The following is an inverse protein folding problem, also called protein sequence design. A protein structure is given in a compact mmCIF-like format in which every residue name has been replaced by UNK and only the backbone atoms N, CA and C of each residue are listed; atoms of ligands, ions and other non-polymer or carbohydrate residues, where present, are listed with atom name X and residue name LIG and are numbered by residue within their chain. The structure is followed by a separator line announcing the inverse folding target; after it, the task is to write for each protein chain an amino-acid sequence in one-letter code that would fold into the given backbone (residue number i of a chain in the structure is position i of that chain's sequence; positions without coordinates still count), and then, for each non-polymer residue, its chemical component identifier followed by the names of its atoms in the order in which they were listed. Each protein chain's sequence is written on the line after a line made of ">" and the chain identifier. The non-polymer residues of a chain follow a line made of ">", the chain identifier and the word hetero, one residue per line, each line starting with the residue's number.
data_IF_129657238332
#
_entry.id   IF_129657238332
#
_cell.length_a   1.000
_cell.length_b   1.000
_cell.length_c   1.000
_cell.angle_alpha   90.00
_cell.angle_beta   90.00
_cell.angle_gamma   90.00
#
_symmetry.space_group_name_H-M   'P 1'
#
loop_
_entity.id
_entity.type
_entity.pdbx_description
1 polymer ?
#
# COMPACT_ATOMS: atom_id res chain seq x y z
N UNK A 1 -10.28 -1.32 -5.82
CA UNK A 1 -9.70 -2.04 -4.85
C UNK A 1 -10.88 -1.82 -3.50
N UNK A 2 -10.66 -3.39 -3.31
CA UNK A 2 -11.70 -3.99 -1.78
C UNK A 2 -10.86 -4.31 -1.14
N UNK A 3 -10.95 -3.49 0.28
CA UNK A 3 -10.26 -3.77 1.26
C UNK A 3 -11.48 -4.50 2.28
N UNK A 4 -10.68 -4.77 3.36
CA UNK A 4 -11.80 -5.32 4.77
C UNK A 4 -11.90 -3.54 4.94
N UNK A 5 -13.02 -3.58 5.92
CA UNK A 5 -13.31 -2.06 6.85
C UNK A 5 -12.29 -1.86 7.62
N UNK A 6 -11.51 -2.87 8.43
CA UNK A 6 -10.81 -3.41 9.24
C UNK A 6 -9.22 -2.70 8.91
N UNK A 7 -8.61 -3.04 7.71
CA UNK A 7 -7.57 -2.60 6.96
C UNK A 7 -7.90 -1.02 7.08
N UNK A 8 -8.93 -0.64 6.21
CA UNK A 8 -8.96 0.87 6.38
C UNK A 8 -8.85 1.86 7.25
N UNK A 9 -9.53 1.13 8.69
CA UNK A 9 -9.27 2.32 10.15
C UNK A 9 -7.65 1.32 10.01
N UNK A 10 -7.09 0.68 9.85
CA UNK A 10 -5.74 0.92 10.36
C UNK A 10 -5.24 1.78 9.42
N UNK A 11 -5.14 1.63 8.44
CA UNK A 11 -4.67 2.40 7.36
C UNK A 11 -4.88 4.26 7.79
N UNK A 12 -5.95 4.44 7.90
CA UNK A 12 -6.21 5.55 8.69
C UNK A 12 -5.93 5.82 9.92
N UNK A 13 -5.33 5.06 10.68
CA UNK A 13 -4.88 5.09 12.09
C UNK A 13 -3.29 5.57 11.70
N UNK A 14 -2.73 4.65 10.80
CA UNK A 14 -1.21 4.62 10.52
C UNK A 14 -0.90 5.89 9.59
N UNK A 15 -2.03 6.40 9.22
CA UNK A 15 -0.98 7.88 8.20
C UNK A 15 -1.07 8.79 9.52
N UNK A 16 -1.76 8.95 10.93
CA UNK A 16 -1.64 10.28 11.63
C UNK A 16 -0.63 10.25 12.37
N UNK A 17 0.31 8.95 12.39
CA UNK A 17 1.65 8.65 13.39
C UNK A 17 2.52 9.34 12.29
N UNK A 18 2.54 9.36 10.92
CA UNK A 18 3.98 10.17 10.61
C UNK A 18 3.19 12.14 10.00
N UNK A 19 4.74 12.53 10.40
CA UNK A 19 4.62 13.96 9.75
C UNK A 19 4.47 13.91 8.54
N UNK A 20 5.05 13.56 7.69
CA UNK A 20 5.17 13.45 5.75
C UNK A 20 4.15 12.47 5.43
N UNK A 21 3.31 12.51 4.52
CA UNK A 21 2.43 11.85 4.02
C UNK A 21 2.99 10.46 3.47
N UNK A 22 4.03 11.08 2.62
CA UNK A 22 5.22 9.97 1.56
C UNK A 22 5.78 8.75 2.56
N UNK A 23 6.40 8.94 3.74
CA UNK A 23 6.72 7.98 4.98
C UNK A 23 5.51 6.98 5.61
N UNK A 24 4.41 7.24 4.70
CA UNK A 24 2.97 6.46 5.42
C UNK A 24 2.99 5.45 4.09
N UNK A 25 3.83 5.82 3.42
CA UNK A 25 3.47 4.38 1.58
C UNK A 25 4.04 2.83 2.22
N UNK A 26 4.89 2.95 2.99
CA UNK A 26 5.96 1.61 2.98
C UNK A 26 4.57 1.10 4.23
N UNK A 27 4.63 1.11 5.65
CA UNK A 27 3.37 0.35 6.08
C UNK A 27 1.99 0.78 5.03
N UNK A 28 1.35 1.62 4.51
CA UNK A 28 0.08 1.32 4.21
C UNK A 28 -0.09 -0.19 3.22
N UNK A 29 1.34 -0.21 2.23
CA UNK A 29 1.35 -0.72 1.39
C UNK A 29 1.63 -2.54 2.19
N UNK A 30 2.34 -2.63 2.86
CA UNK A 30 2.17 -3.89 3.96
C UNK A 30 0.92 -4.04 4.53
N UNK A 31 0.41 -3.57 4.76
CA UNK A 31 -1.39 -3.68 5.50
C UNK A 31 -2.11 -4.12 4.09
N UNK A 32 -2.29 -3.55 2.79
CA UNK A 32 -2.60 -3.42 1.51
C UNK A 32 -1.88 -5.29 1.46
N UNK A 33 -1.25 -5.56 1.52
CA UNK A 33 -0.64 -7.19 1.13
C UNK A 33 -0.37 -7.91 1.80
N UNK A 34 -1.57 -7.45 3.58
CA UNK A 34 -1.55 -8.74 4.40
C UNK A 34 -3.27 -9.20 3.97
N UNK A 35 -3.58 -7.94 3.64
CA UNK A 35 -4.98 -8.19 3.54
C UNK A 35 -5.36 -9.02 1.85
N UNK A 36 -5.07 -8.50 1.34
CA UNK A 36 -5.10 -8.90 -0.45
C UNK A 36 -4.60 -10.60 -0.70
N UNK A 37 -2.98 -10.66 0.07
CA UNK A 37 -1.89 -11.51 -0.40
C UNK A 37 -0.41 -11.26 -1.24
N UNK A 38 -1.08 -9.39 -2.07
CA UNK A 38 0.25 -8.93 -3.03
C UNK A 38 -0.79 -7.37 -3.34
N UNK A 39 0.31 -6.66 -4.24
CA UNK A 39 -0.30 -5.56 -4.46
C UNK A 39 -0.68 -5.52 -6.17
N UNK A 40 -1.85 -5.49 -6.58
CA UNK A 40 -2.71 -4.81 -8.11
C UNK A 40 -2.29 -3.96 -8.19
N UNK A 41 -2.43 -3.84 -9.40
CA UNK A 41 -1.80 -2.53 -10.32
C UNK A 41 -2.54 -1.60 -9.69
N UNK A 42 -3.73 -1.34 -9.53
CA UNK A 42 -4.76 -0.03 -8.61
C UNK A 42 -4.15 0.10 -7.25
N UNK A 43 -3.42 -0.45 -6.96
CA UNK A 43 -2.95 -0.25 -5.78
C UNK A 43 -2.22 1.39 -5.50
N UNK A 44 -1.24 1.22 -6.67
CA UNK A 44 -0.39 2.59 -6.95
C UNK A 44 -1.20 3.67 -6.85
N UNK A 45 -2.56 3.38 -7.70
CA UNK A 45 -3.54 4.96 -7.76
C UNK A 45 -3.87 5.09 -6.65
N UNK A 46 -4.31 3.88 -5.93
CA UNK A 46 -5.38 3.95 -4.79
C UNK A 46 -4.61 4.58 -3.07
N UNK A 47 -3.34 4.07 -3.11
CA UNK A 47 -2.11 4.75 -2.50
C UNK A 47 -1.69 6.71 -2.62
N UNK A 48 -1.58 6.07 -3.81
CA UNK A 48 -1.06 7.71 -4.18
C UNK A 48 -2.19 8.93 -4.04
N UNK A 49 -3.64 8.45 -4.46
CA UNK A 49 -5.10 9.11 -3.83
C UNK A 49 -4.96 9.24 -2.49
N UNK A 50 -5.17 8.66 -1.25
CA UNK A 50 -4.59 8.32 -0.22
C UNK A 50 -3.72 8.92 0.46
N UNK A 51 -2.93 9.44 -0.07
CA UNK A 51 -1.48 10.13 0.32
C UNK A 51 -1.16 11.16 -0.11
N UNK A 52 -2.29 11.71 -0.54
CA UNK A 52 -1.99 12.64 -1.93
C UNK A 52 -0.75 13.04 -2.54
N UNK A 53 -0.02 12.16 -2.95
CA UNK A 53 1.44 11.93 -3.59
C UNK A 53 1.18 11.28 -5.06
N UNK A 54 2.27 11.62 -5.66
CA UNK A 54 2.07 11.00 -7.09
C UNK A 54 2.49 9.73 -7.11
N UNK A 55 1.93 8.67 -8.00
CA UNK A 55 1.52 7.68 -7.89
C UNK A 55 3.62 6.91 -8.30
N UNK A 56 4.64 7.83 -9.05
CA UNK A 56 5.85 7.50 -8.94
C UNK A 56 5.91 7.22 -8.07
N UNK A 57 5.81 8.06 -6.55
CA UNK A 57 6.40 7.80 -5.74
C UNK A 57 6.06 6.57 -4.96
N UNK A 58 4.94 5.95 -5.02
CA UNK A 58 4.19 4.87 -4.48
C UNK A 58 5.37 3.51 -5.19
N UNK A 59 5.41 3.72 -6.47
CA UNK A 59 5.61 2.87 -7.48
C UNK A 59 7.17 2.28 -7.35
N UNK A 60 8.06 3.71 -7.09
CA UNK A 60 9.16 3.97 -6.71
C UNK A 60 9.59 2.92 -5.35
N UNK A 61 8.52 2.90 -4.19
CA UNK A 61 8.38 2.24 -2.74
C UNK A 61 8.09 0.71 -3.46
N UNK A 62 7.25 0.22 -4.11
CA UNK A 62 6.62 -0.85 -4.32
C UNK A 62 7.80 -2.08 -4.94
N UNK A 63 8.66 -1.28 -5.94
CA UNK A 63 9.53 -1.63 -7.14
C UNK A 63 11.21 -1.33 -5.82
N UNK A 64 11.35 -0.69 -5.13
CA UNK A 64 12.48 -0.55 -3.98
C UNK A 64 12.80 -1.76 -3.20
N UNK A 65 11.62 -1.88 -2.72
CA UNK A 65 11.38 -3.45 -1.33
C UNK A 65 10.96 -4.60 -2.14
N UNK A 66 11.75 -5.80 -2.37
CA UNK A 66 11.32 -6.31 -2.83
C UNK A 66 10.63 -7.76 -2.38
N UNK A 67 9.78 -7.18 -0.88
CA UNK A 67 9.00 -7.87 0.28
C UNK A 67 7.66 -7.66 -1.07
N UNK A 68 7.47 -6.19 -1.72
CA UNK A 68 6.08 -6.19 -1.84
C UNK A 68 5.73 -6.82 -3.51
N UNK A 69 5.19 -8.00 -3.28
CA UNK A 69 4.84 -8.82 -4.04
C UNK A 69 3.21 -7.90 -5.55
N UNK A 70 4.11 -7.94 -6.49
CA UNK A 70 3.01 -7.52 -7.56
C UNK A 70 1.82 -8.22 -8.27
N UNK A 71 2.25 -10.08 -7.75
CA UNK A 71 1.37 -10.80 -8.28
C UNK A 71 1.38 -11.57 -6.96
N UNK A 72 0.16 -12.35 -7.36
CA UNK A 72 -0.34 -13.28 -6.75
C UNK A 72 0.36 -14.67 -6.07
N UNK A 73 1.10 -15.28 -5.09
CA UNK A 73 1.71 -16.29 -4.89
C UNK A 73 0.93 -16.97 -5.79
N UNK A 74 1.49 -18.09 -6.33
CA UNK A 74 1.14 -19.26 -7.18
C UNK A 74 1.32 -20.30 -6.27
N UNK A 75 0.58 -21.16 -5.66
CA UNK A 75 0.63 -21.94 -4.58
C UNK A 75 0.97 -23.14 -5.66
N UNK A 76 2.39 -23.77 -5.32
CA UNK A 76 2.86 -24.81 -5.28
C UNK A 76 1.97 -25.88 -4.88
#
# INVERSE_FOLDING_TARGET
>A
MNLKPETLQRIDEVITHYPQKRSATLPLLHLIQEDIGYLPPETTEWVAAKLEIQPINVYEVITFYPMFRQKPIGRR
#
